data_IF_209673928820
#
_entry.id   IF_209673928820
#
_cell.length_a   1.000
_cell.length_b   1.000
_cell.length_c   1.000
_cell.angle_alpha   90.00
_cell.angle_beta   90.00
_cell.angle_gamma   90.00
#
_symmetry.space_group_name_H-M   'P 1'
#
loop_
_entity.id
_entity.type
_entity.pdbx_description
1 polymer ?
#
# COMPACT_ATOMS: atom_id res chain seq x y z
N UNK A 1 5.03 6.47 10.50
CA UNK A 1 4.02 5.96 11.09
C UNK A 1 3.55 4.33 11.03
N UNK A 2 2.32 4.61 10.31
CA UNK A 2 1.52 3.23 9.88
C UNK A 2 2.18 2.92 8.48
N UNK A 3 2.61 3.78 7.61
CA UNK A 3 3.01 2.89 6.50
C UNK A 3 4.57 2.58 6.58
N UNK A 4 5.56 2.81 7.61
CA UNK A 4 6.36 2.44 7.95
C UNK A 4 6.58 0.94 8.71
N UNK A 5 5.56 0.97 9.80
CA UNK A 5 5.05 -0.33 10.39
C UNK A 5 4.81 -1.27 9.40
N UNK A 6 3.66 -0.78 8.53
CA UNK A 6 3.25 -1.67 7.65
C UNK A 6 4.31 -2.24 6.81
N UNK A 7 5.42 -1.41 6.03
CA UNK A 7 6.04 -2.09 5.26
C UNK A 7 7.13 -3.05 6.13
N UNK A 8 7.23 -2.74 7.78
CA UNK A 8 8.16 -3.42 8.42
C UNK A 8 7.41 -4.45 8.88
N UNK A 9 6.10 -4.73 8.62
CA UNK A 9 5.34 -5.81 8.88
C UNK A 9 5.33 -6.88 7.44
N UNK A 10 5.62 -6.50 6.90
CA UNK A 10 5.80 -7.41 5.65
C UNK A 10 7.01 -7.92 5.71
N UNK A 11 7.73 -6.87 6.15
CA UNK A 11 9.56 -7.44 5.94
C UNK A 11 9.36 -8.22 7.02
N UNK A 12 9.40 -8.55 8.35
CA UNK A 12 8.62 -9.13 9.31
C UNK A 12 7.81 -10.66 8.83
N UNK A 13 6.88 -10.80 8.42
CA UNK A 13 6.70 -11.82 7.61
C UNK A 13 6.94 -12.66 6.78
N UNK A 14 7.82 -12.12 6.30
CA UNK A 14 8.33 -12.67 4.98
C UNK A 14 9.55 -13.18 5.25
N UNK A 15 10.71 -12.89 6.53
CA UNK A 15 11.17 -13.48 7.02
C UNK A 15 11.26 -14.40 7.73
N UNK A 16 10.02 -14.84 8.74
CA UNK A 16 9.46 -15.82 9.47
C UNK A 16 8.82 -16.88 8.48
N UNK A 17 8.37 -16.81 7.00
CA UNK A 17 7.90 -17.57 6.70
C UNK A 17 8.40 -18.57 5.49
N UNK A 18 9.84 -17.62 4.79
CA UNK A 18 10.44 -18.04 3.63
C UNK A 18 11.63 -18.41 3.74
N UNK A 19 12.46 -19.30 3.26
CA UNK A 19 13.90 -19.61 3.20
C UNK A 19 14.59 -18.66 2.29
N UNK A 20 13.90 -18.20 1.24
CA UNK A 20 14.59 -17.65 -0.28
C UNK A 20 14.17 -16.51 0.30
N UNK A 21 14.59 -15.84 1.16
CA UNK A 21 14.53 -14.02 1.70
C UNK A 21 14.75 -13.18 0.92
N UNK A 22 15.10 -13.42 -0.31
CA UNK A 22 16.28 -12.34 -1.57
C UNK A 22 15.13 -11.97 -2.12
N UNK A 23 13.58 -12.31 -2.14
CA UNK A 23 12.88 -12.28 -3.12
C UNK A 23 11.24 -11.40 -2.98
N UNK A 24 11.56 -10.53 -1.22
CA UNK A 24 10.02 -9.87 -1.33
C UNK A 24 10.68 -8.31 -1.44
N UNK A 25 9.93 -7.79 -2.54
CA UNK A 25 10.28 -6.20 -3.04
C UNK A 25 8.98 -5.49 -2.39
N UNK A 26 9.32 -4.63 -1.45
CA UNK A 26 8.19 -3.22 -1.16
C UNK A 26 8.80 -2.20 -1.47
N UNK A 27 7.35 -1.65 -2.95
CA UNK A 27 7.58 -0.35 -3.54
C UNK A 27 6.87 0.29 -3.11
N UNK A 28 6.95 1.33 -2.14
CA UNK A 28 6.36 2.67 -1.80
C UNK A 28 5.79 3.73 -2.50
N UNK A 29 4.89 3.99 -2.68
CA UNK A 29 4.72 5.66 -3.31
C UNK A 29 4.31 6.41 -2.32
N UNK A 30 5.33 7.21 -2.21
CA UNK A 30 4.89 8.50 -1.09
C UNK A 30 4.71 9.17 -1.92
N UNK A 31 3.48 9.98 -1.62
CA UNK A 31 2.75 10.90 -2.56
C UNK A 31 2.15 11.98 -1.26
N UNK A 32 3.17 12.34 0.12
CA UNK A 32 2.76 13.31 0.93
C UNK A 32 3.57 14.40 0.23
N UNK A 33 3.43 15.57 0.82
CA UNK A 33 3.97 16.79 0.62
C UNK A 33 4.83 16.99 1.96
N UNK A 34 6.27 16.79 2.15
CA UNK A 34 7.29 16.91 3.18
C UNK A 34 6.59 18.10 4.21
N UNK A 35 6.81 19.31 3.12
CA UNK A 35 6.29 20.56 3.53
C UNK A 35 5.19 20.58 4.62
N UNK A 36 3.89 20.11 4.35
CA UNK A 36 2.92 20.14 5.26
C UNK A 36 3.15 18.57 6.10
N UNK A 37 3.35 17.60 6.12
CA UNK A 37 4.02 16.67 7.29
C UNK A 37 5.24 16.71 7.58
N UNK A 38 6.22 17.22 7.98
CA UNK A 38 7.60 17.57 8.36
C UNK A 38 7.55 16.14 9.60
N UNK A 39 7.94 15.58 9.29
CA UNK A 39 8.53 14.13 10.32
C UNK A 39 7.72 13.39 10.62
N UNK A 40 6.77 13.06 9.64
CA UNK A 40 5.61 12.20 10.24
C UNK A 40 5.84 10.56 9.59
N UNK A 41 7.00 11.03 8.32
CA UNK A 41 7.56 8.94 7.85
C UNK A 41 8.96 9.68 7.25
N UNK A 42 10.16 8.88 7.95
CA UNK A 42 11.20 8.52 7.77
C UNK A 42 11.32 7.33 6.88
N UNK A 43 11.18 7.60 6.03
CA UNK A 43 10.81 6.35 4.39
C UNK A 43 12.22 6.31 4.01
N UNK A 44 13.08 7.30 4.05
CA UNK A 44 14.81 7.64 3.90
C UNK A 44 15.25 6.66 4.59
N UNK A 45 15.32 6.72 6.22
CA UNK A 45 15.87 6.20 6.67
C UNK A 45 15.43 4.34 6.38
N UNK A 46 13.83 4.03 5.80
CA UNK A 46 13.83 2.84 5.87
C UNK A 46 14.62 2.04 4.79
N UNK A 47 14.42 3.38 3.74
CA UNK A 47 14.90 2.59 2.47
C UNK A 47 16.38 2.77 2.66
N UNK A 48 16.89 3.44 3.61
CA UNK A 48 19.14 3.00 3.45
C UNK A 48 19.54 1.94 3.93
N UNK A 49 18.03 1.63 5.32
CA UNK A 49 18.45 0.42 5.95
C UNK A 49 18.45 -1.00 5.09
N UNK A 50 16.92 -0.92 4.42
CA UNK A 50 16.68 -2.13 3.58
C UNK A 50 16.68 -2.05 2.02
N UNK A 51 18.01 -1.38 1.35
CA UNK A 51 18.10 -0.94 -0.06
C UNK A 51 17.55 -1.99 -1.25
N UNK A 52 17.74 -3.36 -0.63
CA UNK A 52 17.75 -4.22 -1.56
C UNK A 52 15.89 -5.09 -1.78
N UNK A 53 15.41 -4.25 -0.74
CA UNK A 53 13.93 -4.95 -0.32
C UNK A 53 12.81 -3.63 -0.18
N UNK A 54 13.60 -2.84 -0.56
CA UNK A 54 12.86 -1.34 0.01
C UNK A 54 12.90 -0.70 -1.60
N UNK A 55 12.19 -0.19 -2.07
CA UNK A 55 12.05 0.96 -3.34
C UNK A 55 11.28 2.07 -2.74
N UNK A 56 11.52 3.29 -2.80
CA UNK A 56 10.82 4.46 -2.79
C UNK A 56 10.49 5.56 -4.13
N UNK A 57 9.24 5.70 -4.00
CA UNK A 57 8.98 6.37 -5.57
C UNK A 57 8.19 7.71 -4.78
N UNK A 58 8.47 8.60 -5.44
CA UNK A 58 7.68 10.01 -5.33
C UNK A 58 6.83 10.49 -6.37
N UNK A 59 6.10 11.56 -6.20
CA UNK A 59 4.94 11.81 -7.15
C UNK A 59 5.60 11.69 -8.84
N UNK A 60 6.77 12.34 -8.99
CA UNK A 60 7.10 12.76 -10.26
C UNK A 60 7.61 10.85 -10.68
N UNK A 61 8.06 10.18 -10.13
CA UNK A 61 8.22 8.81 -10.38
C UNK A 61 7.11 7.80 -10.28
N UNK A 62 5.96 8.10 -10.24
CA UNK A 62 3.99 7.19 -9.85
C UNK A 62 4.19 7.04 -11.31
N UNK A 63 4.02 7.60 -12.01
CA UNK A 63 3.48 6.58 -13.67
C UNK A 63 4.33 5.79 -14.30
N UNK A 64 5.73 5.94 -13.96
CA UNK A 64 7.14 4.80 -14.61
C UNK A 64 6.51 3.47 -13.23
N UNK A 65 6.53 4.20 -12.19
CA UNK A 65 6.50 2.72 -11.32
C UNK A 65 5.07 2.02 -11.43
N UNK A 66 3.58 3.00 -11.66
CA UNK A 66 2.48 2.38 -11.86
C UNK A 66 2.75 1.06 -13.40
N UNK A 67 3.28 1.96 -14.11
CA UNK A 67 3.80 0.90 -14.92
C UNK A 67 4.66 -0.14 -15.44
N UNK A 68 5.76 -0.29 -14.52
CA UNK A 68 6.46 -0.98 -14.44
C UNK A 68 5.96 -2.34 -13.34
N UNK A 69 4.95 -2.10 -12.73
CA UNK A 69 4.62 -3.23 -12.19
C UNK A 69 3.01 -3.17 -12.50
N UNK A 70 2.36 -2.89 -13.38
CA UNK A 70 1.19 -3.05 -14.29
C UNK A 70 1.59 -4.24 -15.23
N UNK A 71 3.27 -3.86 -15.76
CA UNK A 71 3.81 -5.07 -16.98
C UNK A 71 4.07 -6.10 -15.89
N UNK A 72 4.64 -6.31 -14.92
CA UNK A 72 4.57 -7.56 -13.94
C UNK A 72 3.56 -8.37 -13.91
N UNK A 73 2.57 -7.72 -13.42
CA UNK A 73 1.67 -8.18 -13.33
C UNK A 73 0.66 -8.89 -14.64
N UNK A 74 0.57 -8.23 -15.55
CA UNK A 74 0.48 -8.78 -16.69
C UNK A 74 0.55 -9.93 -16.88
N UNK A 75 2.48 -9.79 -17.10
CA UNK A 75 3.22 -11.06 -17.04
C UNK A 75 2.67 -12.43 -16.86
N UNK A 76 2.74 -12.23 -15.25
CA UNK A 76 2.23 -13.33 -14.41
C UNK A 76 0.92 -13.75 -14.54
N UNK A 77 0.05 -12.91 -15.28
CA UNK A 77 -1.40 -13.25 -15.55
C UNK A 77 -1.75 -14.22 -16.37
N UNK A 78 -0.55 -13.85 -17.82
CA UNK A 78 -0.77 -14.65 -18.92
C UNK A 78 0.30 -15.89 -18.64
N UNK A 79 0.98 -15.96 -18.04
CA UNK A 79 1.82 -17.10 -17.34
C UNK A 79 2.99 -17.12 -18.27
N UNK A 80 3.36 -15.55 -18.68
CA UNK A 80 4.45 -15.52 -19.00
C UNK A 80 5.93 -15.10 -18.63
N UNK A 81 5.89 -15.30 -16.96
CA UNK A 81 6.48 -15.07 -16.31
C UNK A 81 6.22 -15.41 -14.81
N UNK A 82 7.28 -16.26 -13.88
CA UNK A 82 6.40 -16.70 -12.31
C UNK A 82 6.50 -16.21 -11.60
N UNK A 83 5.45 -16.34 -10.63
CA UNK A 83 4.94 -15.50 -9.43
C UNK A 83 6.17 -15.58 -8.54
N UNK A 84 7.41 -15.76 -8.43
CA UNK A 84 8.09 -16.36 -7.47
C UNK A 84 8.30 -15.27 -6.58
N UNK A 85 8.45 -14.07 -6.41
CA UNK A 85 9.04 -12.72 -6.03
C UNK A 85 7.41 -12.52 -5.45
N UNK A 86 7.58 -12.26 -3.97
CA UNK A 86 6.46 -11.59 -3.62
C UNK A 86 6.57 -10.30 -3.56
N UNK A 87 5.79 -9.38 -4.18
CA UNK A 87 5.52 -8.38 -3.93
C UNK A 87 4.79 -7.14 -3.27
N UNK A 88 5.09 -6.05 -2.47
CA UNK A 88 4.07 -5.07 -1.92
C UNK A 88 4.12 -3.74 -2.61
N UNK A 89 2.71 -3.38 -2.70
CA UNK A 89 3.21 -1.99 -3.10
C UNK A 89 2.17 -1.21 -2.53
N UNK A 90 2.94 -0.28 -1.68
CA UNK A 90 2.49 0.93 -0.33
C UNK A 90 2.00 1.87 -1.17
N UNK A 91 0.57 2.73 -1.30
CA UNK A 91 0.77 3.88 -1.85
C UNK A 91 -0.17 4.69 -0.57
N UNK A 92 0.96 5.69 -0.13
CA UNK A 92 0.58 6.79 0.53
C UNK A 92 0.42 7.80 0.18
N UNK A 93 -0.93 8.57 0.64
CA UNK A 93 -1.43 9.44 0.48
C UNK A 93 -2.00 9.69 -0.80
N UNK A 94 -3.26 8.84 -1.26
CA UNK A 94 -3.13 8.18 -2.69
C UNK A 94 -4.46 9.48 -3.76
N UNK A 95 -5.06 10.19 -2.22
CA UNK A 95 -6.10 11.29 -2.76
C UNK A 95 -5.15 12.47 -3.30
N UNK A 96 -3.66 12.80 -3.08
CA UNK A 96 -2.64 13.52 -3.78
C UNK A 96 -2.62 13.02 -5.36
N UNK A 97 -2.80 11.85 -5.49
CA UNK A 97 -2.26 11.15 -6.80
C UNK A 97 -3.60 11.95 -7.66
N UNK A 98 -3.10 13.19 -8.21
CA UNK A 98 -4.35 14.07 -9.18
C UNK A 98 -3.97 13.53 -10.68
N UNK A 99 -2.76 13.02 -10.55
CA UNK A 99 -2.35 12.76 -12.37
C UNK A 99 -2.55 11.14 -12.35
N UNK A 100 -3.29 10.37 -11.62
CA UNK A 100 -4.03 9.33 -11.79
C UNK A 100 -5.19 9.54 -12.33
N UNK A 101 -5.88 10.83 -12.13
CA UNK A 101 -7.69 11.07 -12.31
C UNK A 101 -7.56 11.29 -13.83
N UNK A 102 -8.50 10.61 -14.31
CA UNK A 102 -8.52 10.32 -15.48
C UNK A 102 -8.50 11.58 -16.60
N UNK A 103 -6.96 11.69 -17.46
CA UNK A 103 -7.22 13.02 -17.70
C UNK A 103 -8.61 13.09 -18.62
N UNK A 104 -8.67 14.52 -18.48
CA UNK A 104 -9.49 15.19 -19.38
C UNK A 104 -9.86 14.62 -21.08
N UNK A 105 -10.83 14.56 -21.37
CA UNK A 105 -11.02 14.09 -22.63
C UNK A 105 -10.27 14.49 -24.08
N UNK A 106 -9.25 15.19 -23.58
CA UNK A 106 -8.37 15.39 -24.68
C UNK A 106 -6.78 14.85 -24.73
N UNK A 107 -7.02 14.15 -23.84
CA UNK A 107 -5.53 13.01 -23.61
C UNK A 107 -5.67 11.94 -24.79
N UNK A 108 -5.45 12.63 -26.22
CA UNK A 108 -4.94 12.03 -27.18
C UNK A 108 -4.13 10.81 -26.99
N UNK A 109 -4.30 9.80 -25.90
CA UNK A 109 -3.72 7.96 -25.96
C UNK A 109 -4.05 7.53 -26.50
N UNK A 110 -3.49 7.23 -27.85
CA UNK A 110 -3.57 6.33 -28.99
C UNK A 110 -3.85 4.91 -28.54
N UNK A 111 -4.82 4.83 -29.46
CA UNK A 111 -6.18 3.63 -29.14
C UNK A 111 -5.09 2.36 -29.03
N UNK A 112 -5.89 2.00 -27.85
CA UNK A 112 -4.98 1.13 -26.84
C UNK A 112 -3.89 0.86 -25.71
N UNK A 113 -3.61 1.97 -25.70
CA UNK A 113 -2.83 2.01 -24.12
C UNK A 113 -3.62 2.16 -23.04
N UNK A 114 -3.69 1.93 -22.04
CA UNK A 114 -4.22 2.16 -20.71
C UNK A 114 -3.48 2.96 -19.73
N UNK A 115 -4.54 3.72 -19.22
CA UNK A 115 -3.93 5.23 -18.64
C UNK A 115 -3.70 4.62 -17.57
N UNK A 116 -2.84 5.17 -16.58
CA UNK A 116 -1.93 5.16 -15.73
C UNK A 116 -2.78 4.89 -14.31
N UNK A 117 -4.25 5.25 -14.14
CA UNK A 117 -5.79 5.24 -13.37
C UNK A 117 -5.89 3.73 -13.90
N UNK A 118 -5.88 3.19 -15.38
CA UNK A 118 -6.24 1.67 -15.69
C UNK A 118 -4.98 0.95 -15.22
N UNK A 119 -4.68 1.32 -15.55
CA UNK A 119 -3.15 -0.03 -14.72
C UNK A 119 -3.30 0.21 -13.28
N UNK A 120 -3.08 1.15 -12.95
CA UNK A 120 -3.18 0.84 -11.27
C UNK A 120 -4.49 -0.22 -10.75
N UNK A 121 -5.47 -0.02 -11.26
CA UNK A 121 -6.93 -0.49 -11.15
C UNK A 121 -7.09 -1.71 -11.32
N UNK A 122 -5.84 -2.63 -12.07
CA UNK A 122 -5.79 -3.70 -12.74
C UNK A 122 -4.56 -4.30 -11.95
N UNK A 123 -3.44 -3.68 -11.69
CA UNK A 123 -2.46 -4.00 -10.53
C UNK A 123 -3.48 -4.53 -9.07
N UNK A 124 -4.58 -3.43 -8.64
CA UNK A 124 -5.02 -3.75 -7.41
C UNK A 124 -6.04 -4.63 -7.62
N UNK A 125 -6.79 -5.03 -8.89
CA UNK A 125 -7.83 -6.10 -9.15
C UNK A 125 -6.99 -7.51 -9.45
N UNK A 126 -5.66 -7.45 -9.86
CA UNK A 126 -5.51 -9.03 -10.62
C UNK A 126 -4.17 -8.99 -9.53
N UNK A 127 -3.17 -8.31 -9.11
CA UNK A 127 -2.05 -8.10 -8.38
C UNK A 127 -2.32 -9.37 -7.14
N UNK A 128 -3.45 -9.47 -6.53
CA UNK A 128 -3.04 -10.27 -5.33
C UNK A 128 -2.92 -11.82 -5.45
N UNK A 129 -3.69 -12.31 -7.05
CA UNK A 129 -3.88 -13.55 -7.89
C UNK A 129 -2.54 -14.36 -7.98
N UNK A 130 -1.33 -12.86 -8.30
CA UNK A 130 -0.31 -12.88 -9.12
C UNK A 130 1.38 -12.57 -8.62
N UNK A 131 0.57 -12.85 -7.27
CA UNK A 131 2.16 -11.98 -6.09
C UNK A 131 2.02 -10.56 -5.94
N UNK A 132 1.54 -10.17 -5.84
CA UNK A 132 1.44 -8.59 -5.82
C UNK A 132 0.15 -8.08 -4.83
N UNK A 133 0.83 -7.75 -3.56
CA UNK A 133 -0.81 -7.46 -2.53
C UNK A 133 -0.27 -6.03 -1.98
N UNK A 134 -1.31 -5.08 -2.15
CA UNK A 134 -0.99 -3.50 -2.09
C UNK A 134 -2.23 -3.27 -0.41
N UNK A 135 -1.39 -1.92 0.06
CA UNK A 135 -1.89 -1.52 1.13
C UNK A 135 -2.22 -0.08 0.18
N UNK A 136 -3.09 0.26 0.24
CA UNK A 136 -3.86 2.01 0.24
C UNK A 136 -3.82 2.60 1.06
N UNK A 137 -3.42 3.74 1.60
CA UNK A 137 -3.84 4.67 2.54
C UNK A 137 -4.49 6.05 1.73
N UNK A 138 -5.71 6.96 2.21
CA UNK A 138 -6.37 7.77 1.61
C UNK A 138 -6.98 8.65 2.68
N UNK A 139 -6.68 9.79 2.86
CA UNK A 139 -7.45 10.42 3.83
C UNK A 139 -8.75 10.59 3.65
N UNK A 140 -10.14 10.61 2.64
CA UNK A 140 -11.04 10.08 2.59
C UNK A 140 -11.46 9.26 1.69
N UNK A 141 -12.68 9.08 1.94
CA UNK A 141 -13.54 8.33 1.03
C UNK A 141 -13.53 8.89 -0.44
N UNK A 142 -13.92 10.07 -0.78
CA UNK A 142 -14.17 10.76 -1.99
C UNK A 142 -12.75 10.93 -3.00
N UNK A 143 -11.55 11.00 -2.48
CA UNK A 143 -10.76 11.23 -2.85
C UNK A 143 -10.21 9.66 -3.09
N UNK A 144 -10.08 8.51 -2.49
CA UNK A 144 -10.21 6.93 -3.07
C UNK A 144 -10.71 6.70 -4.39
N UNK A 145 -12.79 6.98 -4.59
CA UNK A 145 -13.05 7.24 -5.64
C UNK A 145 -12.79 7.87 -6.81
N UNK A 146 -12.08 9.18 -6.27
CA UNK A 146 -11.69 10.06 -7.63
C UNK A 146 -10.44 9.50 -7.92
N UNK A 147 -9.90 8.50 -7.11
CA UNK A 147 -8.85 8.47 -7.98
C UNK A 147 -8.57 6.56 -8.42
N UNK A 148 -9.76 5.72 -7.51
CA UNK A 148 -9.53 4.32 -8.15
C UNK A 148 -11.04 3.99 -8.50
N UNK A 149 -11.69 5.15 -8.91
CA UNK A 149 -13.16 4.52 -9.40
C UNK A 149 -14.17 4.47 -8.95
N UNK A 150 -15.24 4.25 -9.28
CA UNK A 150 -16.32 4.42 -8.19
C UNK A 150 -16.47 2.92 -7.69
N UNK A 151 -15.57 1.58 -7.99
CA UNK A 151 -15.87 0.18 -7.80
C UNK A 151 -14.77 0.40 -6.80
N UNK A 152 -13.74 1.37 -6.11
CA UNK A 152 -12.77 0.66 -5.69
C UNK A 152 -12.74 0.17 -4.63
N UNK A 153 -14.10 -0.35 -3.55
CA UNK A 153 -14.42 -0.83 -2.72
C UNK A 153 -14.23 -2.60 -2.74
N UNK A 154 -14.91 -3.12 -4.23
CA UNK A 154 -14.15 -3.66 -4.93
C UNK A 154 -13.12 -4.64 -4.55
N UNK A 155 -12.21 -4.25 -4.49
CA UNK A 155 -10.98 -4.07 -5.08
C UNK A 155 -10.32 -4.63 -3.30
N UNK A 156 -10.67 -4.30 -2.10
CA UNK A 156 -10.14 -4.18 -0.96
C UNK A 156 -10.85 -5.23 -0.05
N UNK A 157 -10.71 -6.33 -0.18
CA UNK A 157 -11.17 -7.31 1.01
C UNK A 157 -11.45 -6.45 2.58
N UNK A 158 -9.79 -6.05 2.67
CA UNK A 158 -9.65 -5.67 4.34
C UNK A 158 -9.66 -3.93 4.23
N UNK A 159 -10.23 -3.45 5.58
CA UNK A 159 -10.19 -2.19 5.68
C UNK A 159 -9.90 -1.68 6.87
N UNK A 160 -8.94 -0.82 7.11
CA UNK A 160 -9.30 -0.05 8.31
C UNK A 160 -9.32 1.56 7.96
N UNK A 161 -10.16 2.33 8.87
CA UNK A 161 -10.64 3.10 9.33
C UNK A 161 -10.00 3.89 10.64
N UNK A 162 -9.79 4.97 10.08
CA UNK A 162 -9.22 6.05 11.10
C UNK A 162 -10.15 7.25 11.47
N UNK A 163 -10.63 7.58 12.45
CA UNK A 163 -11.64 8.87 12.95
C UNK A 163 -12.10 9.42 11.79
N UNK A 164 -13.17 8.73 10.71
CA UNK A 164 -13.96 9.42 9.55
C UNK A 164 -15.37 9.71 10.52
N UNK A 165 -16.24 10.17 9.62
CA UNK A 165 -17.35 10.81 10.00
C UNK A 165 -18.22 9.20 9.75
N UNK A 166 -19.28 9.56 10.26
CA UNK A 166 -20.29 8.60 10.29
C UNK A 166 -20.77 7.83 9.22
N UNK A 167 -20.80 8.61 7.75
CA UNK A 167 -21.16 8.60 6.44
C UNK A 167 -20.15 7.42 6.07
N UNK A 168 -19.10 7.75 6.51
CA UNK A 168 -17.74 7.40 5.90
C UNK A 168 -17.05 6.17 6.65
N UNK A 169 -17.45 6.04 7.63
CA UNK A 169 -17.52 4.58 8.42
C UNK A 169 -18.31 3.91 8.33
N UNK A 170 -19.63 4.01 7.66
CA UNK A 170 -20.94 3.00 7.43
C UNK A 170 -20.38 2.61 6.14
N UNK A 171 -20.02 3.60 5.01
CA UNK A 171 -19.43 3.23 3.57
C UNK A 171 -18.46 1.98 3.67
N UNK A 172 -17.13 2.69 4.22
CA UNK A 172 -15.69 1.66 4.67
C UNK A 172 -15.67 0.20 5.46
N UNK A 173 -16.58 0.49 6.64
CA UNK A 173 -16.48 -0.67 7.15
C UNK A 173 -17.63 -0.77 7.56
N UNK A 174 -18.77 -0.40 7.38
CA UNK A 174 -20.24 -0.69 7.53
C UNK A 174 -20.77 -0.60 8.88
N UNK A 175 -20.25 -0.09 9.82
CA UNK A 175 -19.77 0.93 11.29
C UNK A 175 -21.51 1.63 11.21
N UNK A 176 -22.35 1.76 11.09
CA UNK A 176 -23.58 2.89 11.37
C UNK A 176 -23.81 3.35 12.63
N UNK A 177 -23.06 2.93 13.50
CA UNK A 177 -23.80 3.44 15.33
C UNK A 177 -22.76 4.65 15.39
N UNK A 178 -22.83 5.67 15.58
CA UNK A 178 -21.96 6.86 16.12
C UNK A 178 -21.69 6.38 17.27
N UNK A 179 -20.20 5.85 17.32
CA UNK A 179 -18.96 5.86 18.33
C UNK A 179 -18.38 7.20 18.04
N UNK A 180 -17.84 7.69 19.05
CA UNK A 180 -16.91 8.86 18.91
C UNK A 180 -15.68 7.39 19.65
N UNK A 181 -14.97 7.36 18.35
CA UNK A 181 -14.01 6.95 18.48
C UNK A 181 -12.59 7.78 19.36
N UNK A 182 -12.27 7.44 20.37
CA UNK A 182 -11.56 8.06 21.13
C UNK A 182 -9.84 8.16 19.98
N UNK A 183 -9.49 9.22 19.88
CA UNK A 183 -8.30 9.60 19.19
C UNK A 183 -7.34 7.92 19.18
N UNK A 184 -6.85 8.07 18.27
CA UNK A 184 -6.04 6.52 18.03
C UNK A 184 -6.33 4.97 18.16
N UNK A 185 -8.09 5.31 18.04
CA UNK A 185 -8.45 4.00 17.80
C UNK A 185 -8.69 4.04 16.32
N UNK A 186 -8.81 2.68 15.60
CA UNK A 186 -8.96 2.16 14.28
C UNK A 186 -10.16 1.24 14.57
N UNK A 187 -10.82 1.08 13.60
CA UNK A 187 -11.56 -0.30 12.84
C UNK A 187 -11.46 -0.94 11.78
N UNK A 188 -11.11 -2.28 12.00
CA UNK A 188 -10.65 -3.07 10.91
C UNK A 188 -11.51 -4.00 10.77
N UNK A 189 -12.28 -4.02 9.29
CA UNK A 189 -13.09 -4.66 8.83
C UNK A 189 -12.44 -5.68 7.85
N UNK A 190 -12.85 -7.29 7.73
CA UNK A 190 -12.50 -8.23 6.79
C UNK A 190 -14.21 -8.65 6.01
N UNK A 191 -13.99 -8.09 5.03
CA UNK A 191 -15.06 -8.30 3.78
C UNK A 191 -15.34 -9.66 3.56
N UNK A 192 -14.57 -10.79 3.24
CA UNK A 192 -14.06 -12.14 2.99
C UNK A 192 -15.08 -13.08 4.42
N UNK A 193 -14.77 -12.12 5.34
CA UNK A 193 -15.28 -13.11 7.16
C UNK A 193 -16.37 -12.38 7.28
N UNK A 194 -18.15 -12.99 7.65
CA UNK A 194 -18.85 -12.31 8.06
C UNK A 194 -18.55 -12.42 9.61
N UNK A 195 -17.49 -11.75 9.89
CA UNK A 195 -17.09 -11.08 11.70
C UNK A 195 -17.45 -10.00 11.50
N UNK A 196 -17.32 -9.68 13.50
CA UNK A 196 -18.01 -8.79 13.72
C UNK A 196 -16.56 -7.53 13.46
N UNK A 197 -16.69 -5.86 13.34
CA UNK A 197 -15.49 -5.41 13.57
C UNK A 197 -14.37 -5.14 14.39
N UNK A 198 -13.55 -5.12 14.50
CA UNK A 198 -12.54 -5.29 15.32
C UNK A 198 -11.49 -3.82 15.66
N UNK A 199 -12.14 -3.55 16.89
CA UNK A 199 -11.73 -1.88 17.43
C UNK A 199 -10.29 -2.58 17.77
N UNK A 200 -9.10 -1.67 17.86
CA UNK A 200 -7.79 -1.83 18.30
C UNK A 200 -7.03 -0.42 17.90
N UNK A 201 -6.19 -0.40 19.07
CA UNK A 201 -5.44 0.75 18.82
C UNK A 201 -3.92 0.58 18.37
N UNK A 202 -3.71 1.21 17.05
CA UNK A 202 -2.65 0.63 16.42
C UNK A 202 -0.81 1.45 17.67
N UNK A 203 -0.08 0.51 16.95
CA UNK A 203 1.29 0.91 17.63
C UNK A 203 1.58 2.33 17.01
N UNK A 204 2.18 3.12 17.75
CA UNK A 204 2.94 4.43 17.75
C UNK A 204 4.50 4.25 16.74
N UNK A 205 4.58 5.37 16.24
CA UNK A 205 5.72 5.54 15.25
C UNK A 205 7.15 4.69 15.93
N UNK A 206 7.44 3.98 14.97
CA UNK A 206 8.76 3.25 15.51
C UNK A 206 9.90 4.18 15.23
N UNK A 207 10.74 4.10 16.39
CA UNK A 207 12.07 5.24 17.04
C UNK A 207 12.82 4.12 15.67
N UNK A 208 13.82 5.29 15.19
CA UNK A 208 14.72 5.48 14.24
C UNK A 208 15.41 4.20 14.79
N UNK A 209 16.12 4.57 16.23
CA UNK A 209 17.26 3.27 16.66
C UNK A 209 16.46 1.79 16.70
N UNK A 210 15.09 1.51 16.47
CA UNK A 210 14.31 0.52 16.66
C UNK A 210 14.51 0.02 15.14
N UNK A 211 14.32 0.74 13.95
CA UNK A 211 14.76 0.12 12.67
C UNK A 211 15.83 -0.16 12.68
N UNK A 212 16.80 0.76 12.93
CA UNK A 212 18.03 0.41 12.73
C UNK A 212 18.22 -1.51 13.30
N UNK A 213 17.69 -1.36 14.44
CA UNK A 213 18.41 -2.48 15.55
C UNK A 213 17.68 -3.98 14.70
N UNK A 214 16.20 -3.60 14.33
CA UNK A 214 15.68 -4.31 13.33
C UNK A 214 16.39 -5.43 11.89
N UNK A 215 16.61 -3.62 10.99
CA UNK A 215 17.53 -3.91 9.98
C UNK A 215 18.83 -4.94 10.19
N UNK A 216 19.40 -4.93 11.34
CA UNK A 216 20.77 -5.86 11.95
C UNK A 216 20.21 -7.08 11.95
N UNK A 217 19.09 -7.15 12.17
CA UNK A 217 18.73 -8.13 12.97
C UNK A 217 18.04 -9.11 11.25
N UNK A 218 17.81 -8.14 10.80
CA UNK A 218 17.34 -8.86 9.30
C UNK A 218 18.31 -9.60 8.71
N UNK A 219 19.26 -8.76 8.48
CA UNK A 219 20.90 -8.79 7.51
C UNK A 219 21.64 -9.79 8.50
N UNK A 220 21.55 -10.23 9.79
CA UNK A 220 22.22 -11.49 10.29
C UNK A 220 21.21 -12.57 10.34
N UNK A 221 20.25 -12.28 9.73
CA UNK A 221 19.31 -13.65 9.83
C UNK A 221 19.25 -14.24 8.01
N UNK A 222 19.94 -13.43 7.30
CA UNK A 222 20.06 -14.11 5.75
C UNK A 222 21.20 -14.64 5.96
N UNK A 223 22.06 -14.14 6.50
CA UNK A 223 23.60 -14.60 6.51
C UNK A 223 23.75 -15.73 7.17
N UNK A 224 22.67 -16.13 7.84
CA UNK A 224 22.71 -17.21 8.84
C UNK A 224 22.42 -18.77 8.19
N UNK A 225 21.60 -18.06 6.69
CA UNK A 225 20.66 -19.03 6.42
C UNK A 225 21.62 -19.20 5.01
N UNK A 226 22.89 -18.60 4.73
CA UNK A 226 23.60 -18.56 3.29
C UNK A 226 24.87 -19.80 3.36
#
# INVERSE_FOLDING_TARGET
GLCELSAMSVLYEELSTNADKENALVYILDLFDEELYPGDCDFDTLEAQFRQQVKIAKVGEMERLISDLYEIVLARAEGRAPANERLFLILFGINRAQRLRASSIYDDSSEGTLSPQEKLQFILSKGPRNGINSIVWGENIRGLESVLGDRYDAMFAKRIAFGLDNASMDTLVAESEPRTLHSHTAVYKDIDRDVKNTHFRPYDIPAKIWVEQYAQAYDSAIHEQA
#
